data_IF_575602241943
#
_entry.id   IF_575602241943
#
_cell.length_a   1.000
_cell.length_b   1.000
_cell.length_c   1.000
_cell.angle_alpha   90.00
_cell.angle_beta   90.00
_cell.angle_gamma   90.00
#
_symmetry.space_group_name_H-M   'P 1'
#
loop_
_entity.id
_entity.type
_entity.pdbx_description
1 polymer ?
#
# COMPACT_ATOMS: atom_id res chain seq x y z
N UNK A 1 -7.69 13.30 -2.07
CA UNK A 1 -6.18 12.83 -1.45
C UNK A 1 -5.35 12.82 -1.74
N UNK A 2 -5.23 12.26 -3.38
CA UNK A 2 -4.19 11.61 -4.09
C UNK A 2 -3.48 12.93 -4.99
N UNK A 3 -4.35 13.88 -5.28
CA UNK A 3 -3.84 15.02 -5.51
C UNK A 3 -3.17 16.37 -4.56
N UNK A 4 -3.75 15.79 -3.28
CA UNK A 4 -2.99 16.90 -2.32
C UNK A 4 -1.56 16.27 -1.83
N UNK A 5 -1.42 14.56 -2.00
CA UNK A 5 0.17 13.89 -1.41
C UNK A 5 0.78 14.22 -2.96
N UNK A 6 0.58 14.51 -4.02
CA UNK A 6 0.93 14.79 -5.09
C UNK A 6 1.48 16.49 -5.64
N UNK A 7 0.85 17.32 -4.87
CA UNK A 7 0.65 18.97 -4.96
C UNK A 7 1.81 18.53 -3.77
N UNK A 8 2.09 18.08 -2.70
CA UNK A 8 2.93 18.18 -1.57
C UNK A 8 4.86 17.75 -2.41
N UNK A 9 4.72 16.71 -3.57
CA UNK A 9 5.58 16.13 -3.73
C UNK A 9 6.20 14.63 -3.07
N UNK A 10 5.03 14.72 -2.64
CA UNK A 10 5.04 13.18 -1.31
C UNK A 10 4.44 11.52 -2.06
N UNK A 11 3.84 12.00 -3.24
CA UNK A 11 3.22 10.94 -3.96
C UNK A 11 3.98 9.94 -4.97
N UNK A 12 4.48 8.96 -4.82
CA UNK A 12 5.68 7.95 -5.82
C UNK A 12 4.57 6.91 -6.48
N UNK A 13 3.74 6.58 -6.23
CA UNK A 13 2.88 5.04 -7.15
C UNK A 13 1.48 4.72 -5.82
N UNK A 14 0.98 4.26 -6.53
CA UNK A 14 -0.37 3.61 -6.18
C UNK A 14 -1.13 2.55 -6.58
N UNK A 15 -2.22 1.77 -6.43
CA UNK A 15 -3.41 1.73 -7.55
C UNK A 15 -3.93 0.54 -6.29
N UNK A 16 -5.37 0.46 -7.06
CA UNK A 16 -6.50 -0.55 -6.22
C UNK A 16 -5.95 -2.05 -6.62
N UNK A 17 -6.53 -2.96 -5.94
CA UNK A 17 -6.91 -3.94 -6.34
C UNK A 17 -8.29 -4.83 -6.91
N UNK A 18 -8.42 -5.94 -7.62
CA UNK A 18 -9.50 -6.24 -7.42
C UNK A 18 -10.00 -7.36 -6.37
N UNK A 19 -10.48 -7.21 -5.38
CA UNK A 19 -11.08 -7.70 -4.37
C UNK A 19 -10.98 -9.41 -4.41
N UNK A 20 -11.24 -9.94 -5.67
CA UNK A 20 -11.80 -11.24 -5.40
C UNK A 20 -10.25 -12.49 -6.11
N UNK A 21 -9.35 -11.69 -6.53
CA UNK A 21 -8.41 -12.23 -7.37
C UNK A 21 -7.47 -12.18 -6.67
N UNK A 22 -6.47 -12.46 -5.34
CA UNK A 22 -5.42 -12.67 -4.71
C UNK A 22 -4.99 -14.45 -5.21
N UNK A 23 -3.88 -14.63 -5.43
CA UNK A 23 -3.27 -16.21 -5.51
C UNK A 23 -1.88 -16.12 -5.00
N UNK A 24 -1.62 -17.01 -4.24
CA UNK A 24 -0.53 -17.30 -3.92
C UNK A 24 0.60 -18.50 -4.86
N UNK A 25 1.90 -18.03 -4.95
CA UNK A 25 2.91 -18.66 -5.50
C UNK A 25 3.69 -18.91 -4.60
N UNK A 26 4.22 -20.04 -4.95
CA UNK A 26 5.68 -20.84 -3.80
C UNK A 26 6.36 -20.96 -4.74
N UNK A 27 7.83 -20.97 -3.65
CA UNK A 27 8.77 -21.52 -4.34
C UNK A 27 9.52 -22.22 -5.34
N UNK A 28 7.71 -23.27 -5.46
CA UNK A 28 8.13 -23.82 -6.41
C UNK A 28 7.56 -23.65 -7.76
N UNK A 29 6.64 -22.38 -8.22
CA UNK A 29 6.09 -22.16 -8.52
C UNK A 29 4.61 -22.21 -8.91
N UNK A 30 4.18 -23.16 -7.65
CA UNK A 30 2.86 -23.74 -7.74
C UNK A 30 1.50 -22.41 -7.09
N UNK A 31 0.68 -22.33 -7.86
CA UNK A 31 -0.28 -21.23 -8.05
C UNK A 31 -0.95 -21.87 -6.84
N UNK A 32 -1.71 -21.18 -5.76
CA UNK A 32 -3.64 -21.36 -5.46
C UNK A 32 -3.88 -20.26 -5.12
N UNK A 33 -5.03 -20.26 -5.27
CA UNK A 33 -6.02 -19.40 -4.76
C UNK A 33 -6.10 -18.84 -3.52
N UNK A 34 -6.39 -17.03 -3.20
CA UNK A 34 -6.97 -16.62 -1.78
C UNK A 34 -5.30 -16.05 -1.40
N UNK A 35 -5.66 -15.58 -0.36
CA UNK A 35 -4.53 -14.47 0.42
C UNK A 35 -3.79 -15.78 1.03
N UNK A 36 -2.48 -14.97 0.87
CA UNK A 36 -1.50 -15.53 1.98
C UNK A 36 -1.47 -16.36 3.32
N UNK A 37 -2.61 -15.53 3.90
CA UNK A 37 -3.01 -15.61 5.57
C UNK A 37 -4.45 -15.65 5.06
N UNK A 38 -5.37 -16.61 5.51
CA UNK A 38 -6.53 -16.68 5.27
C UNK A 38 -7.34 -15.65 6.07
N UNK A 39 -7.91 -14.34 5.80
CA UNK A 39 -8.51 -13.32 7.00
C UNK A 39 -9.88 -12.92 6.06
N UNK A 40 -10.79 -11.69 7.23
CA UNK A 40 -11.63 -10.85 6.65
C UNK A 40 -11.33 -10.12 6.50
N UNK A 41 -10.31 -9.80 6.21
CA UNK A 41 -9.75 -7.95 6.15
C UNK A 41 -9.06 -8.45 4.74
N UNK A 42 -9.44 -7.63 3.66
CA UNK A 42 -9.33 -7.72 2.37
C UNK A 42 -8.16 -5.96 1.95
N UNK A 43 -7.44 -6.35 0.81
CA UNK A 43 -6.60 -5.16 0.82
C UNK A 43 -7.48 -4.65 -0.32
N UNK A 44 -7.41 -3.59 -0.53
CA UNK A 44 -8.60 -2.94 -1.29
C UNK A 44 -7.28 -1.94 -2.42
N UNK A 45 -5.99 -1.97 -2.07
CA UNK A 45 -5.07 -0.94 -2.42
C UNK A 45 -4.02 -1.01 -1.72
N UNK A 46 -2.94 0.09 -2.14
CA UNK A 46 -1.51 0.44 -1.98
C UNK A 46 -0.86 1.50 -2.27
N UNK A 47 -0.45 2.47 -1.58
CA UNK A 47 -0.24 3.68 -1.74
C UNK A 47 1.62 3.87 -1.49
N UNK A 48 2.54 4.28 -2.51
CA UNK A 48 3.81 4.53 -2.17
C UNK A 48 4.43 6.12 -1.75
N UNK A 49 4.25 6.23 -0.56
CA UNK A 49 4.72 8.14 -0.75
C UNK A 49 6.40 8.13 0.08
N UNK A 50 6.95 9.48 -0.55
CA UNK A 50 7.76 9.44 0.27
C UNK A 50 7.97 11.04 1.18
N UNK A 51 8.12 11.00 2.17
CA UNK A 51 8.18 11.92 3.46
C UNK A 51 8.89 11.78 4.41
N UNK A 52 9.17 13.27 5.03
CA UNK A 52 10.38 13.15 5.51
C UNK A 52 10.63 12.63 7.15
N UNK A 53 9.64 12.69 7.58
CA UNK A 53 9.10 12.22 8.77
C UNK A 53 8.06 11.11 9.08
N UNK A 54 8.14 10.23 10.17
CA UNK A 54 6.48 9.38 10.76
C UNK A 54 5.63 9.97 10.46
N UNK A 55 5.73 11.43 11.17
CA UNK A 55 4.34 12.19 11.40
C UNK A 55 3.83 12.64 10.11
N UNK A 56 4.23 13.09 9.22
CA UNK A 56 3.68 13.26 8.27
C UNK A 56 3.37 12.05 6.90
N UNK A 57 3.63 10.68 7.79
CA UNK A 57 3.15 9.92 7.01
C UNK A 57 2.16 9.17 7.77
N UNK A 58 1.39 9.40 8.58
CA UNK A 58 0.86 9.35 9.48
C UNK A 58 -0.48 10.61 8.94
N UNK A 59 0.19 11.35 9.20
CA UNK A 59 -1.16 12.02 8.60
C UNK A 59 -1.83 12.46 7.21
N UNK A 60 -0.54 11.75 6.62
CA UNK A 60 -1.32 11.17 4.84
C UNK A 60 -1.95 10.51 5.22
N UNK A 61 -1.83 9.33 5.68
CA UNK A 61 -2.48 8.14 5.99
C UNK A 61 -4.09 8.11 6.64
N UNK A 62 -3.90 8.78 7.79
CA UNK A 62 -5.06 9.27 8.02
C UNK A 62 -5.92 10.14 7.15
N UNK A 63 -5.62 10.87 6.15
CA UNK A 63 -6.21 12.00 5.09
C UNK A 63 -6.75 10.31 4.00
N UNK A 64 -5.69 9.44 4.19
CA UNK A 64 -6.47 8.49 2.87
C UNK A 64 -7.31 7.69 3.55
N UNK A 65 -7.19 7.57 5.00
CA UNK A 65 -8.61 6.28 5.80
C UNK A 65 -9.55 7.23 5.70
N UNK A 66 -9.86 8.26 5.99
CA UNK A 66 -10.89 9.53 6.55
C UNK A 66 -11.98 9.16 4.90
N UNK A 67 -10.95 9.13 3.59
CA UNK A 67 -11.62 9.70 2.17
C UNK A 67 -12.07 8.34 2.01
N UNK A 68 -11.49 7.07 2.49
CA UNK A 68 -11.99 5.55 1.80
C UNK A 68 -12.90 5.15 2.56
N UNK A 69 -12.53 5.37 3.84
CA UNK A 69 -13.67 4.95 5.04
C UNK A 69 -13.22 3.84 5.38
N UNK A 70 -11.66 3.60 5.42
CA UNK A 70 -11.19 2.15 5.39
C UNK A 70 -10.04 2.61 7.19
N UNK A 71 -9.07 2.02 7.73
CA UNK A 71 -7.99 1.56 8.48
C UNK A 71 -7.26 1.68 7.01
N UNK A 72 -5.78 2.37 7.36
CA UNK A 72 -4.94 2.36 6.96
C UNK A 72 -3.59 1.67 7.46
N UNK A 73 -3.06 0.60 6.97
CA UNK A 73 -1.50 0.25 7.54
C UNK A 73 -0.58 1.06 7.44
N UNK A 74 0.25 1.34 7.55
CA UNK A 74 1.72 2.04 7.70
C UNK A 74 2.98 1.18 7.86
N UNK A 75 3.47 1.38 7.35
CA UNK A 75 5.07 0.65 6.94
C UNK A 75 6.19 1.08 6.40
N UNK A 76 7.10 1.56 7.07
CA UNK A 76 8.63 2.30 6.66
C UNK A 76 9.04 1.10 5.22
N UNK A 77 9.38 1.72 4.46
CA UNK A 77 10.42 0.26 3.68
C UNK A 77 12.04 0.98 3.59
N UNK A 78 12.41 -0.36 3.67
CA UNK A 78 13.84 -0.14 4.10
C UNK A 78 15.06 -0.04 2.54
N UNK A 79 15.67 1.07 2.47
CA UNK A 79 16.08 1.30 1.47
C UNK A 79 16.90 0.50 0.60
N UNK A 80 17.00 0.04 -0.18
CA UNK A 80 17.12 -0.77 -1.50
C UNK A 80 17.76 -0.19 -2.71
N UNK A 81 19.26 0.35 -2.67
CA UNK A 81 19.74 0.59 -4.11
C UNK A 81 18.91 -0.01 -5.00
N UNK A 82 19.26 -1.67 -5.52
CA UNK A 82 18.64 -2.42 -6.23
C UNK A 82 17.48 -1.95 -6.89
N UNK A 83 16.22 -1.96 -5.80
CA UNK A 83 14.98 -1.69 -5.91
C UNK A 83 14.12 0.06 -5.97
N UNK A 84 15.53 0.86 -6.18
CA UNK A 84 15.14 2.09 -6.63
C UNK A 84 15.66 2.29 -7.94
N UNK A 85 14.93 3.04 -8.43
CA UNK A 85 15.20 3.81 -9.86
C UNK A 85 15.88 5.21 -9.69
#
# INVERSE_FOLDING_TARGET
VVREIKAAGAWLFGGGFFDDRPVVVNAAGEVRQGPITPSDVRLGGFSVIEVATEAEAYMWAAKIAKSCRCDQEVREMIFDPESTN
#
